data_IF_800123335195
#
_entry.id   IF_800123335195
#
_cell.length_a   1.000
_cell.length_b   1.000
_cell.length_c   1.000
_cell.angle_alpha   90.00
_cell.angle_beta   90.00
_cell.angle_gamma   90.00
#
_symmetry.space_group_name_H-M   'P 1'
#
loop_
_entity.id
_entity.type
_entity.pdbx_description
1 polymer ?
#
# COMPACT_ATOMS: atom_id res chain seq x y z
N UNK A 1 10.76 -20.22 -23.08
CA UNK A 1 9.73 -20.50 -22.21
C UNK A 1 8.54 -21.26 -22.86
N UNK A 2 7.56 -21.51 -22.10
CA UNK A 2 6.20 -22.61 -22.89
C UNK A 2 6.74 -24.01 -23.36
N UNK A 3 8.17 -24.20 -22.71
CA UNK A 3 8.43 -25.61 -22.52
C UNK A 3 7.78 -27.00 -21.50
N UNK A 4 6.85 -27.93 -21.94
CA UNK A 4 6.35 -28.73 -20.86
C UNK A 4 7.12 -29.92 -20.16
N UNK A 5 8.39 -29.51 -21.24
CA UNK A 5 9.09 -30.77 -20.63
C UNK A 5 10.27 -30.60 -21.08
N UNK A 6 11.13 -31.21 -20.18
CA UNK A 6 12.83 -31.06 -21.00
C UNK A 6 13.90 -32.51 -20.28
N UNK A 7 14.69 -32.80 -21.31
CA UNK A 7 15.70 -33.60 -21.24
C UNK A 7 16.81 -33.66 -20.18
N UNK A 8 16.65 -34.78 -19.23
CA UNK A 8 17.94 -34.75 -17.97
C UNK A 8 19.08 -34.46 -18.24
N UNK A 9 19.85 -34.68 -19.66
CA UNK A 9 20.55 -34.13 -20.14
C UNK A 9 20.64 -32.64 -20.52
N UNK A 10 19.93 -32.15 -20.19
CA UNK A 10 20.21 -30.76 -20.37
C UNK A 10 20.67 -29.78 -19.53
N UNK A 11 20.76 -30.60 -17.66
CA UNK A 11 21.26 -30.24 -16.71
C UNK A 11 20.27 -29.34 -15.87
N UNK A 12 19.04 -29.35 -16.49
CA UNK A 12 18.21 -27.61 -15.97
C UNK A 12 17.31 -28.72 -14.43
N UNK A 13 16.93 -29.37 -14.28
CA UNK A 13 16.77 -30.20 -13.57
C UNK A 13 16.77 -29.67 -11.96
N UNK A 14 18.62 -29.70 -11.03
CA UNK A 14 18.35 -28.49 -9.75
C UNK A 14 17.85 -27.38 -10.12
N UNK A 15 18.00 -26.68 -11.14
CA UNK A 15 17.35 -24.75 -11.61
C UNK A 15 15.69 -25.04 -11.17
N UNK A 16 15.44 -26.10 -12.22
CA UNK A 16 13.92 -26.20 -12.00
C UNK A 16 13.38 -26.65 -10.87
N UNK A 17 14.07 -27.51 -9.84
CA UNK A 17 13.61 -28.00 -8.62
C UNK A 17 14.04 -27.01 -7.66
N UNK A 18 14.94 -26.14 -7.91
CA UNK A 18 14.67 -25.10 -6.70
C UNK A 18 13.68 -23.75 -7.09
N UNK A 19 13.70 -23.67 -8.18
CA UNK A 19 12.63 -22.98 -8.76
C UNK A 19 11.06 -23.60 -8.29
N UNK A 20 11.16 -24.42 -7.75
CA UNK A 20 9.71 -25.50 -7.67
C UNK A 20 9.47 -25.40 -6.06
N UNK A 21 10.58 -25.50 -5.04
CA UNK A 21 10.62 -25.37 -3.94
C UNK A 21 10.32 -23.39 -3.69
N UNK A 22 10.70 -22.73 -3.93
CA UNK A 22 10.64 -21.05 -3.93
C UNK A 22 9.42 -20.99 -4.14
N UNK A 23 8.44 -21.36 -5.33
CA UNK A 23 6.82 -21.82 -5.62
C UNK A 23 6.29 -21.70 -4.78
N UNK A 24 6.47 -23.22 -4.14
CA UNK A 24 5.78 -23.83 -3.16
C UNK A 24 5.86 -22.70 -1.42
N UNK A 25 7.12 -22.14 -1.49
CA UNK A 25 7.16 -21.49 -0.02
C UNK A 25 6.34 -19.68 -0.75
N UNK A 26 6.75 -19.29 -1.68
CA UNK A 26 5.60 -18.35 -2.28
C UNK A 26 4.10 -18.98 -2.34
N UNK A 27 3.87 -19.30 -2.45
CA UNK A 27 2.64 -20.44 -2.01
C UNK A 27 2.10 -20.53 -0.72
N UNK A 28 2.94 -20.99 -0.07
CA UNK A 28 2.80 -21.17 1.35
C UNK A 28 2.54 -20.03 2.32
N UNK A 29 3.10 -18.48 1.79
CA UNK A 29 3.53 -17.34 2.31
C UNK A 29 2.16 -16.74 2.32
N UNK A 30 0.75 -16.75 1.12
CA UNK A 30 -0.53 -16.67 1.15
C UNK A 30 -0.95 -16.79 2.40
N UNK A 31 -1.10 -17.95 3.04
CA UNK A 31 -1.56 -18.44 4.55
C UNK A 31 -1.79 -17.72 5.13
N UNK A 32 -0.21 -16.81 6.30
CA UNK A 32 -0.38 -15.82 7.24
C UNK A 32 -1.32 -14.60 6.48
N UNK A 33 -0.90 -14.32 5.24
CA UNK A 33 -1.29 -13.25 4.89
C UNK A 33 -3.16 -12.96 5.02
N UNK A 34 -3.54 -14.47 4.53
CA UNK A 34 -5.09 -14.04 4.43
C UNK A 34 -5.65 -14.48 5.88
N UNK A 35 -5.01 -15.43 6.19
CA UNK A 35 -5.12 -14.93 8.11
C UNK A 35 -5.25 -13.55 8.62
N UNK A 36 -4.47 -12.72 8.37
CA UNK A 36 -4.31 -11.48 8.81
C UNK A 36 -5.64 -10.88 8.46
N UNK A 37 -5.75 -10.92 6.84
CA UNK A 37 -6.72 -9.82 6.52
C UNK A 37 -7.69 -10.70 7.02
N UNK A 38 -8.34 -12.35 7.33
CA UNK A 38 -9.34 -12.84 7.93
C UNK A 38 -9.96 -12.29 9.65
N UNK A 39 -8.78 -12.15 9.83
CA UNK A 39 -8.12 -11.35 11.44
C UNK A 39 -8.83 -10.00 11.56
N UNK A 40 -8.03 -9.09 11.12
CA UNK A 40 -8.27 -7.99 10.86
C UNK A 40 -9.45 -7.77 10.54
N UNK A 41 -9.93 -8.04 9.44
CA UNK A 41 -11.73 -7.69 9.32
C UNK A 41 -12.82 -8.31 10.05
N UNK A 42 -12.55 -9.44 10.48
CA UNK A 42 -13.53 -9.72 11.79
C UNK A 42 -13.22 -8.93 13.26
N UNK A 43 -12.03 -9.11 13.84
CA UNK A 43 -11.40 -8.37 15.21
C UNK A 43 -10.42 -7.25 14.96
N UNK A 44 -10.34 -6.68 13.94
CA UNK A 44 -9.87 -5.71 14.20
C UNK A 44 -10.50 -4.49 14.86
N UNK A 45 -9.54 -3.47 15.57
CA UNK A 45 -10.03 -2.05 15.92
C UNK A 45 -10.10 -1.29 15.41
N UNK A 46 -11.31 -0.49 15.14
CA UNK A 46 -11.76 0.86 14.26
C UNK A 46 -10.28 2.10 14.52
N UNK A 47 -10.03 2.11 13.08
CA UNK A 47 -8.96 3.49 13.76
C UNK A 47 -9.65 4.78 13.42
N UNK A 48 -9.76 5.42 14.90
CA UNK A 48 -10.61 6.60 14.99
C UNK A 48 -9.84 8.14 14.28
N UNK A 49 -9.01 8.13 13.41
CA UNK A 49 -8.27 9.03 12.82
C UNK A 49 -8.49 8.84 11.14
N UNK A 50 -8.54 9.78 10.63
CA UNK A 50 -8.77 10.01 9.10
C UNK A 50 -7.46 9.36 8.36
N UNK A 51 -5.91 9.65 8.98
CA UNK A 51 -5.13 9.43 8.32
C UNK A 51 -3.72 8.24 9.61
N UNK A 52 -4.18 7.19 9.59
CA UNK A 52 -3.46 6.06 10.48
C UNK A 52 -1.80 6.05 10.20
N UNK A 53 -1.57 6.52 8.93
CA UNK A 53 -0.09 6.48 8.90
C UNK A 53 0.57 8.10 8.89
N UNK A 54 -0.10 8.92 8.95
CA UNK A 54 -0.01 10.50 9.71
C UNK A 54 0.83 11.32 8.16
N UNK A 55 1.36 11.05 7.59
CA UNK A 55 2.04 11.47 6.51
C UNK A 55 1.41 11.21 5.10
N UNK A 56 0.10 10.95 4.99
CA UNK A 56 -0.81 10.09 3.85
C UNK A 56 -1.08 11.74 3.36
N UNK A 57 -0.47 11.45 1.77
CA UNK A 57 -0.68 12.68 0.44
C UNK A 57 -2.08 12.77 0.03
N UNK A 58 -2.53 11.77 -0.86
CA UNK A 58 -3.79 12.01 -1.51
C UNK A 58 -5.04 12.35 -0.27
N UNK A 59 -5.89 12.74 -1.34
CA UNK A 59 -7.27 13.40 -0.75
C UNK A 59 -7.98 12.25 0.15
N UNK A 60 -7.54 10.89 -0.64
CA UNK A 60 -7.97 9.34 0.54
C UNK A 60 -7.86 9.28 1.93
N UNK A 61 -6.85 10.71 2.55
CA UNK A 61 -6.28 10.52 4.16
C UNK A 61 -7.23 11.89 4.56
N UNK A 62 -7.88 12.25 3.86
CA UNK A 62 -8.32 13.72 4.38
C UNK A 62 -9.99 13.22 5.00
N UNK A 63 -10.31 12.07 4.56
CA UNK A 63 -11.57 11.71 4.72
C UNK A 63 -11.29 10.71 6.36
N UNK A 64 -13.10 10.53 6.60
CA UNK A 64 -12.74 9.27 8.07
C UNK A 64 -12.48 7.84 7.43
N UNK A 65 -11.73 6.87 8.68
CA UNK A 65 -11.41 5.84 8.27
C UNK A 65 -12.61 4.73 9.44
N UNK A 66 -13.48 4.34 8.78
CA UNK A 66 -13.84 3.98 7.21
C UNK A 66 -14.37 4.96 6.81
N UNK A 67 -14.51 5.48 5.03
CA UNK A 67 -15.05 6.19 4.46
C UNK A 67 -16.37 6.65 4.64
N UNK A 68 -16.98 7.77 4.75
CA UNK A 68 -18.87 8.14 4.51
C UNK A 68 -19.10 7.18 3.23
N UNK A 69 -20.54 7.09 3.30
CA UNK A 69 -20.88 6.76 1.67
C UNK A 69 -21.06 7.70 0.65
N UNK A 70 -20.76 9.22 1.14
CA UNK A 70 -20.39 9.80 -0.08
C UNK A 70 -18.94 10.41 -0.27
N UNK A 71 -18.33 9.72 0.51
CA UNK A 71 -16.65 9.56 0.25
C UNK A 71 -15.69 10.45 1.08
N UNK A 72 -16.82 12.09 1.30
CA UNK A 72 -16.14 13.42 1.74
C UNK A 72 -17.51 13.94 2.52
N UNK A 73 -17.01 14.43 3.62
CA UNK A 73 -17.98 15.43 4.40
C UNK A 73 -17.73 16.94 4.08
N UNK A 74 -16.11 16.98 3.77
CA UNK A 74 -15.59 18.33 3.50
C UNK A 74 -14.74 18.01 2.96
N UNK A 75 -14.61 18.95 1.86
CA UNK A 75 -13.56 18.53 1.06
C UNK A 75 -12.31 19.87 0.95
N UNK A 76 -10.68 19.50 1.18
CA UNK A 76 -9.69 20.33 1.95
C UNK A 76 -9.43 21.21 0.61
N UNK A 77 -8.70 22.14 0.79
CA UNK A 77 -8.00 22.70 -0.46
C UNK A 77 -7.33 22.77 -1.18
N UNK A 78 -7.34 22.39 -2.51
CA UNK A 78 -6.01 21.50 -2.90
C UNK A 78 -5.20 22.86 -3.40
N UNK A 79 -4.13 22.85 -2.86
CA UNK A 79 -2.89 23.87 -3.64
C UNK A 79 -1.25 23.20 -3.73
N UNK A 80 -1.62 21.77 -3.50
CA UNK A 80 -0.39 20.88 -4.34
C UNK A 80 -1.18 19.73 -4.67
N UNK A 81 0.04 18.67 -4.94
CA UNK A 81 -0.46 17.06 -5.23
C UNK A 81 -0.35 16.50 -4.02
N UNK A 82 0.38 16.97 -2.43
CA UNK A 82 -0.57 16.56 -1.38
C UNK A 82 -1.05 16.97 -0.53
N UNK A 83 -2.34 17.24 -1.23
CA UNK A 83 -3.57 18.10 -0.19
C UNK A 83 -3.87 17.56 1.36
N UNK A 84 -3.88 16.04 1.22
CA UNK A 84 -4.26 15.78 2.78
C UNK A 84 -3.02 16.43 3.88
N UNK A 85 -1.53 15.90 3.28
CA UNK A 85 -0.29 16.55 4.04
C UNK A 85 -0.77 17.80 4.26
N UNK A 86 -0.60 18.79 3.29
CA UNK A 86 -0.58 20.29 3.37
C UNK A 86 -2.36 20.49 4.14
N UNK A 87 -2.95 19.38 4.86
CA UNK A 87 -4.17 19.72 5.91
C UNK A 87 -3.38 19.85 7.20
N UNK A 88 -2.99 18.50 7.40
CA UNK A 88 -2.40 18.04 8.45
C UNK A 88 -0.99 18.29 8.96
N UNK A 89 -0.38 18.90 7.99
CA UNK A 89 1.19 19.59 8.17
C UNK A 89 1.55 21.35 7.58
N UNK A 90 0.74 22.03 8.29
CA UNK A 90 0.39 23.22 7.18
C UNK A 90 2.12 24.11 7.45
N UNK A 91 2.78 23.65 8.70
CA UNK A 91 4.04 24.31 8.86
C UNK A 91 5.24 23.69 7.84
N UNK A 92 5.02 22.15 7.51
CA UNK A 92 6.64 22.22 6.13
C UNK A 92 5.05 22.60 4.89
N UNK A 93 4.29 22.11 4.75
CA UNK A 93 3.57 22.81 3.33
C UNK A 93 3.92 24.33 2.47
N UNK A 94 4.32 25.32 4.08
CA UNK A 94 4.57 26.48 3.77
C UNK A 94 5.85 27.01 3.66
N UNK A 95 6.80 26.23 4.36
CA UNK A 95 8.13 25.97 3.98
C UNK A 95 8.31 25.40 2.60
N UNK A 96 7.99 24.65 2.37
CA UNK A 96 8.24 24.22 0.28
C UNK A 96 7.25 25.21 -0.27
N UNK A 97 6.62 25.75 0.10
CA UNK A 97 6.00 26.57 -1.38
C UNK A 97 6.95 27.72 -1.00
N UNK A 98 7.75 28.35 -0.07
CA UNK A 98 8.17 29.86 0.36
C UNK A 98 9.70 29.16 -0.73
N UNK A 99 9.81 27.78 -0.51
CA UNK A 99 11.26 27.02 -1.09
C UNK A 99 11.38 27.04 -2.46
N UNK A 100 10.02 26.85 -2.77
CA UNK A 100 9.79 26.81 -4.32
C UNK A 100 9.57 28.23 -4.96
N UNK A 101 8.71 29.23 -4.14
CA UNK A 101 9.49 30.14 -4.81
C UNK A 101 10.05 31.39 -5.26
N UNK A 102 11.06 30.68 -4.49
CA UNK A 102 12.42 31.75 -4.31
C UNK A 102 13.35 31.08 -5.35
N UNK A 103 13.09 29.72 -6.18
CA UNK A 103 13.61 29.56 -7.58
C UNK A 103 13.21 29.79 -8.52
#
# INVERSE_FOLDING_TARGET
RRYADYLAADGFTALNTVSSIGSFLLGLSMLPFLYNIWKTARFGVPVGVDDPWGFGRSLEWATSCPPPRHNFLTLPRVRSESPAFDLHHPDIALAEAEAHSAV
#
